data_IF_722038414655
#
_entry.id   IF_722038414655
#
_cell.length_a   1.000
_cell.length_b   1.000
_cell.length_c   1.000
_cell.angle_alpha   90.00
_cell.angle_beta   90.00
_cell.angle_gamma   90.00
#
_symmetry.space_group_name_H-M   'P 1'
#
loop_
_entity.id
_entity.type
_entity.pdbx_description
1 polymer ?
#
# COMPACT_ATOMS: atom_id res chain seq x y z
N UNK A 1 -10.07 17.15 -17.19
CA UNK A 1 -10.67 18.04 -16.32
C UNK A 1 -10.87 16.58 -15.51
N UNK A 2 -9.82 16.91 -13.70
CA UNK A 2 -9.86 15.62 -12.95
C UNK A 2 -10.70 16.36 -11.53
N UNK A 3 -11.99 15.62 -11.37
CA UNK A 3 -13.07 15.94 -10.56
C UNK A 3 -12.60 15.30 -9.06
N UNK A 4 -12.22 15.26 -7.98
CA UNK A 4 -11.73 15.12 -6.99
C UNK A 4 -12.94 15.46 -6.17
N UNK A 5 -13.78 13.99 -6.06
CA UNK A 5 -14.96 14.51 -4.30
C UNK A 5 -14.31 13.73 -3.69
N UNK A 6 -13.69 15.10 -2.83
CA UNK A 6 -14.20 14.53 -1.16
C UNK A 6 -14.88 14.35 -0.72
N UNK A 7 -15.04 13.21 0.38
CA UNK A 7 -15.97 12.73 1.00
C UNK A 7 -15.81 13.36 2.82
N UNK A 8 -17.11 14.52 2.82
CA UNK A 8 -16.85 15.22 4.32
C UNK A 8 -17.60 14.56 4.95
N UNK A 9 -16.66 13.95 6.38
CA UNK A 9 -17.22 12.81 7.33
C UNK A 9 -17.49 13.86 8.14
N UNK A 10 -18.57 14.24 9.00
CA UNK A 10 -18.78 14.94 10.02
C UNK A 10 -19.10 13.81 11.34
N UNK A 11 -18.18 13.84 11.76
CA UNK A 11 -18.63 12.76 12.93
C UNK A 11 -18.25 13.20 14.78
N UNK A 12 -19.82 13.65 14.87
CA UNK A 12 -20.25 14.60 16.51
C UNK A 12 -20.08 13.17 17.68
N UNK A 13 -19.22 13.26 18.50
CA UNK A 13 -19.44 12.37 19.90
C UNK A 13 -19.26 13.64 20.65
N UNK A 14 -19.85 13.50 21.74
CA UNK A 14 -19.66 14.21 23.10
C UNK A 14 -19.40 12.94 24.02
N UNK A 15 -18.45 13.48 24.97
CA UNK A 15 -17.76 13.06 26.74
C UNK A 15 -17.71 11.95 26.65
N UNK A 16 -16.37 11.13 27.45
CA UNK A 16 -16.43 10.85 28.65
C UNK A 16 -15.85 9.13 28.79
N UNK A 17 -14.80 8.35 28.33
CA UNK A 17 -14.07 7.58 29.62
C UNK A 17 -14.32 6.24 29.17
N UNK A 18 -13.10 5.83 28.66
CA UNK A 18 -12.19 4.87 28.55
C UNK A 18 -11.51 4.90 27.84
N UNK A 19 -10.29 4.43 28.15
CA UNK A 19 -9.06 4.80 27.11
C UNK A 19 -8.66 3.18 26.73
N UNK A 20 -9.72 2.80 25.83
CA UNK A 20 -9.13 1.90 24.93
C UNK A 20 -8.28 2.38 23.62
N UNK A 21 -7.06 1.74 23.78
CA UNK A 21 -6.28 1.84 22.70
C UNK A 21 -6.66 1.28 21.36
N UNK A 22 -8.12 2.06 20.95
CA UNK A 22 -8.35 1.45 19.42
C UNK A 22 -7.33 1.51 18.87
N UNK A 23 -5.95 0.68 18.05
CA UNK A 23 -5.29 0.64 17.56
C UNK A 23 -6.13 0.94 15.78
N UNK A 24 -6.28 2.09 15.47
CA UNK A 24 -7.08 2.46 14.19
C UNK A 24 -6.36 2.19 13.19
N UNK A 25 -6.36 0.68 12.30
CA UNK A 25 -6.01 0.31 11.12
C UNK A 25 -6.21 1.62 10.39
N UNK A 26 -4.27 2.30 10.35
CA UNK A 26 -4.22 3.10 9.47
C UNK A 26 -4.91 2.73 8.30
N UNK A 27 -5.77 2.47 7.57
CA UNK A 27 -5.61 1.97 6.54
C UNK A 27 -4.91 3.05 5.17
N UNK A 28 -4.23 1.77 4.95
CA UNK A 28 -3.44 2.03 3.65
C UNK A 28 -4.07 2.60 2.75
N UNK A 29 -3.75 3.67 2.55
CA UNK A 29 -4.68 4.42 0.98
C UNK A 29 -4.66 3.18 -0.24
N UNK A 30 -5.79 2.70 -0.33
CA UNK A 30 -5.66 1.81 -1.66
C UNK A 30 -4.73 2.61 -3.06
N UNK A 31 -3.79 2.06 -3.47
CA UNK A 31 -3.49 2.09 -4.41
C UNK A 31 -4.46 1.66 -5.76
N UNK A 32 -5.17 2.22 -6.62
CA UNK A 32 -6.07 1.49 -7.27
C UNK A 32 -4.84 1.49 -8.78
N UNK A 33 -5.17 0.82 -9.23
CA UNK A 33 -4.85 0.54 -10.70
C UNK A 33 -5.58 -0.24 -11.47
N UNK A 34 -6.07 0.93 -13.03
CA UNK A 34 -7.17 0.41 -13.57
C UNK A 34 -6.29 -0.92 -14.35
N UNK A 35 -7.03 -2.00 -14.75
CA UNK A 35 -7.08 -2.96 -15.49
C UNK A 35 -6.67 -2.66 -17.36
N UNK A 36 -5.43 -2.54 -17.72
CA UNK A 36 -4.42 -4.22 -17.50
C UNK A 36 -3.66 -3.63 -16.43
N UNK A 37 -3.27 -2.66 -15.95
CA UNK A 37 -2.29 -2.55 -14.79
C UNK A 37 -1.76 -3.33 -13.90
N UNK A 38 -1.23 -3.65 -13.09
CA UNK A 38 -0.69 -4.20 -12.29
C UNK A 38 -0.74 -3.36 -10.98
N UNK A 39 -1.56 -3.64 -9.91
CA UNK A 39 -1.17 -3.13 -8.73
C UNK A 39 0.13 -3.82 -8.16
N UNK A 40 1.45 -3.38 -8.04
CA UNK A 40 2.66 -3.80 -7.80
C UNK A 40 2.99 -3.31 -5.86
N UNK A 41 3.58 -4.79 -4.99
CA UNK A 41 3.64 -4.39 -3.55
C UNK A 41 4.72 -5.01 -3.33
N UNK A 42 5.73 -3.79 -2.31
CA UNK A 42 7.08 -4.19 -1.88
C UNK A 42 7.10 -4.82 -0.52
N UNK A 43 7.60 -5.76 -0.45
CA UNK A 43 7.67 -6.08 1.09
C UNK A 43 9.07 -6.34 1.32
N UNK A 44 9.82 -5.90 2.81
CA UNK A 44 10.73 -6.41 3.17
C UNK A 44 10.76 -7.69 3.82
N UNK A 45 10.32 -8.43 3.11
CA UNK A 45 10.21 -9.91 3.59
C UNK A 45 10.04 -10.77 2.29
N UNK A 46 10.15 -12.30 2.53
CA UNK A 46 10.02 -12.74 1.25
C UNK A 46 8.56 -14.02 1.67
N UNK A 47 7.59 -13.55 3.04
CA UNK A 47 6.45 -14.26 2.98
C UNK A 47 5.47 -13.47 2.60
N UNK A 48 5.89 -12.40 2.18
CA UNK A 48 4.64 -11.18 1.79
C UNK A 48 3.83 -10.96 2.99
N UNK A 49 4.24 -10.52 4.07
CA UNK A 49 3.41 -10.49 5.01
C UNK A 49 3.64 -9.05 5.67
N UNK A 50 2.89 -8.45 6.81
CA UNK A 50 2.56 -6.99 7.60
C UNK A 50 2.59 -6.48 6.14
N UNK A 51 2.92 -5.18 6.65
CA UNK A 51 2.34 -3.84 5.88
C UNK A 51 3.40 -3.92 4.33
N UNK A 52 3.40 -3.56 3.35
CA UNK A 52 3.85 -3.31 2.11
C UNK A 52 4.76 -2.41 2.38
N UNK A 53 6.05 -2.37 1.99
CA UNK A 53 6.49 -0.92 2.15
C UNK A 53 6.37 0.09 0.70
N UNK A 54 6.20 -0.43 0.12
CA UNK A 54 5.47 0.53 -1.20
C UNK A 54 4.33 -0.03 -1.56
N UNK A 55 3.58 0.47 -2.74
CA UNK A 55 2.66 -0.07 -3.17
C UNK A 55 2.36 1.15 -4.45
N UNK A 56 2.76 0.71 -5.74
CA UNK A 56 2.43 1.35 -6.92
C UNK A 56 1.44 0.64 -8.05
N UNK A 57 1.24 1.42 -9.08
CA UNK A 57 1.07 0.85 -10.39
C UNK A 57 2.19 0.39 -11.36
N UNK A 58 1.68 -0.52 -12.59
CA UNK A 58 2.78 -1.57 -12.65
C UNK A 58 2.30 -1.28 -14.32
N UNK A 59 2.86 -1.24 -15.47
CA UNK A 59 2.28 -1.50 -16.52
C UNK A 59 2.56 -2.64 -17.13
N UNK A 60 4.18 -3.22 -16.78
CA UNK A 60 4.40 -4.42 -17.54
C UNK A 60 5.52 -4.67 -15.90
N UNK A 61 5.60 -6.19 -15.86
CA UNK A 61 6.73 -6.87 -15.03
C UNK A 61 8.11 -6.95 -15.55
N UNK A 62 8.70 -6.49 -15.56
CA UNK A 62 10.36 -5.97 -16.67
C UNK A 62 11.48 -5.67 -15.87
N UNK A 63 11.38 -5.48 -14.10
CA UNK A 63 12.38 -5.09 -13.41
C UNK A 63 13.39 -5.73 -13.50
N UNK A 64 14.78 -5.04 -13.53
CA UNK A 64 16.13 -5.38 -12.98
C UNK A 64 16.36 -3.96 -12.35
N UNK A 65 16.74 -5.09 -11.04
CA UNK A 65 17.36 -4.20 -9.80
C UNK A 65 18.82 -4.34 -9.70
N UNK A 66 19.38 -5.30 -10.25
CA UNK A 66 20.99 -5.97 -9.79
C UNK A 66 21.19 -6.00 -8.24
N UNK A 67 22.28 -4.66 -8.41
CA UNK A 67 22.24 -4.96 -6.70
C UNK A 67 21.71 -3.90 -6.05
N UNK A 68 20.78 -3.29 -6.49
CA UNK A 68 20.06 -2.09 -5.88
C UNK A 68 18.85 -2.58 -5.17
N UNK A 69 18.27 -1.61 -4.33
CA UNK A 69 16.71 -1.96 -3.77
C UNK A 69 15.63 -1.69 -4.49
N UNK A 70 14.85 -2.31 -4.91
CA UNK A 70 13.74 -2.12 -5.71
C UNK A 70 12.63 -0.41 -5.19
N UNK A 71 13.18 -0.18 -3.77
CA UNK A 71 13.17 0.98 -3.30
C UNK A 71 13.26 0.97 -1.88
N UNK A 72 12.66 2.29 -1.37
CA UNK A 72 13.79 3.23 -0.25
C UNK A 72 13.22 2.01 0.73
N UNK A 73 13.77 1.46 1.96
CA UNK A 73 13.44 0.62 3.23
C UNK A 73 13.02 -0.79 2.76
N UNK A 74 13.41 -1.19 1.88
CA UNK A 74 13.69 -2.57 1.72
C UNK A 74 15.12 -3.04 1.95
N UNK A 75 15.16 -4.23 2.14
CA UNK A 75 16.32 -4.76 2.72
C UNK A 75 17.21 -5.27 1.26
N UNK A 76 18.47 -4.87 1.12
CA UNK A 76 19.33 -5.42 -0.08
C UNK A 76 18.99 -6.76 -0.81
N UNK A 77 18.52 -7.82 0.07
CA UNK A 77 18.13 -9.10 -0.68
C UNK A 77 17.19 -9.72 0.27
N UNK A 78 16.38 -10.87 0.14
CA UNK A 78 15.44 -11.63 1.13
C UNK A 78 13.94 -10.43 1.05
N UNK A 79 13.99 -9.63 0.11
CA UNK A 79 12.53 -8.70 -0.12
C UNK A 79 11.98 -9.80 -0.92
N UNK A 80 10.04 -9.25 -1.04
CA UNK A 80 8.78 -10.01 -1.93
C UNK A 80 8.40 -8.44 -2.67
N UNK A 81 8.30 -9.21 -4.16
CA UNK A 81 7.50 -8.32 -4.62
C UNK A 81 6.31 -9.00 -5.24
N UNK A 82 5.39 -8.48 -4.91
CA UNK A 82 3.72 -9.11 -5.35
C UNK A 82 2.94 -7.95 -6.31
N UNK A 83 2.62 -8.52 -7.96
CA UNK A 83 1.87 -7.86 -8.48
C UNK A 83 0.89 -8.57 -8.40
N UNK A 84 -0.79 -7.69 -8.46
CA UNK A 84 -1.65 -8.27 -8.79
C UNK A 84 -2.30 -7.39 -9.78
N UNK A 85 -3.40 -8.23 -10.59
CA UNK A 85 -4.38 -7.61 -11.64
C UNK A 85 -5.55 -8.03 -11.37
N UNK A 86 -6.63 -7.24 -11.48
CA UNK A 86 -8.08 -8.03 -11.84
C UNK A 86 -8.51 -7.52 -13.21
N UNK A 87 -9.10 -8.53 -13.43
CA UNK A 87 -9.30 -9.20 -15.46
C UNK A 87 -10.73 -9.12 -15.48
#
# INVERSE_FOLDING_TARGET
MKTTLQATAVVLATTAGVLTTVATPTASAATSCASPVYKRQFFANTAFSGTPKKTDCDAAVSENWGTKTPASGLPKDNFGVRWTVTR
#
